data_IF_838130303955
#
_entry.id   IF_838130303955
#
_cell.length_a   1.000
_cell.length_b   1.000
_cell.length_c   1.000
_cell.angle_alpha   90.00
_cell.angle_beta   90.00
_cell.angle_gamma   90.00
#
_symmetry.space_group_name_H-M   'P 1'
#
loop_
_entity.id
_entity.type
_entity.pdbx_description
1 polymer ?
#
# COMPACT_ATOMS: atom_id res chain seq x y z
N UNK A 1 -29.00 -3.01 4.10
CA UNK A 1 -27.55 -2.53 4.20
C UNK A 1 -26.89 -1.66 4.25
N UNK A 2 -26.13 -0.70 4.76
CA UNK A 2 -25.54 0.49 4.51
C UNK A 2 -24.52 0.39 3.79
N UNK A 3 -24.18 0.06 2.45
CA UNK A 3 -22.79 0.29 1.95
C UNK A 3 -22.17 1.78 2.32
N UNK A 4 -21.03 1.98 3.09
CA UNK A 4 -20.38 3.30 3.95
C UNK A 4 -19.87 3.81 2.40
N UNK A 5 -20.73 5.05 2.48
CA UNK A 5 -20.25 5.94 1.60
C UNK A 5 -19.51 7.15 1.78
N UNK A 6 -18.38 7.21 0.89
CA UNK A 6 -17.53 8.40 1.36
C UNK A 6 -18.02 9.64 2.14
N UNK A 7 -19.36 9.82 1.66
CA UNK A 7 -20.17 11.05 2.44
C UNK A 7 -20.76 11.22 3.83
N UNK A 8 -20.51 9.46 4.33
CA UNK A 8 -20.53 9.22 5.47
C UNK A 8 -19.58 9.14 6.48
N UNK A 9 -18.68 9.40 6.06
CA UNK A 9 -17.54 9.37 6.71
C UNK A 9 -17.51 11.30 7.35
N UNK A 10 -17.34 11.09 8.62
CA UNK A 10 -17.15 12.90 9.57
C UNK A 10 -15.74 13.18 9.75
N UNK A 11 -15.76 14.73 9.46
CA UNK A 11 -13.96 14.56 9.61
C UNK A 11 -13.71 13.86 10.82
N UNK A 12 -13.98 13.50 12.07
CA UNK A 12 -13.38 12.12 12.96
C UNK A 12 -13.00 10.98 12.75
N UNK A 13 -13.85 10.36 11.79
CA UNK A 13 -13.00 9.52 10.96
C UNK A 13 -12.13 9.59 9.56
N UNK A 14 -11.76 10.39 9.01
CA UNK A 14 -10.72 10.78 8.24
C UNK A 14 -9.81 10.90 9.18
N UNK A 15 -9.63 12.12 10.57
CA UNK A 15 -8.47 11.87 11.45
C UNK A 15 -7.79 10.82 11.86
N UNK A 16 -9.09 9.65 12.57
CA UNK A 16 -9.01 8.41 12.67
C UNK A 16 -8.06 7.82 11.74
N UNK A 17 -8.20 7.63 10.84
CA UNK A 17 -7.55 7.01 9.04
C UNK A 17 -6.24 7.68 8.95
N UNK A 18 -6.25 9.28 9.37
CA UNK A 18 -4.91 9.72 8.87
C UNK A 18 -4.00 9.47 10.00
N UNK A 19 -4.27 9.25 11.00
CA UNK A 19 -3.47 9.03 12.73
C UNK A 19 -2.71 7.65 12.17
N UNK A 20 -3.62 6.48 11.71
CA UNK A 20 -3.31 5.31 11.01
C UNK A 20 -2.08 5.21 10.66
N UNK A 21 -2.45 6.33 9.43
CA UNK A 21 -1.22 6.38 8.06
C UNK A 21 -0.15 7.27 8.74
N UNK A 22 0.00 7.94 9.99
CA UNK A 22 1.05 8.48 10.42
C UNK A 22 1.62 7.61 11.03
N UNK A 23 1.16 6.68 11.44
CA UNK A 23 1.96 5.88 12.56
C UNK A 23 2.76 4.32 12.04
N UNK A 24 1.46 4.28 11.12
CA UNK A 24 2.43 3.31 9.65
C UNK A 24 3.78 3.74 9.20
N UNK A 25 3.59 5.11 8.32
CA UNK A 25 4.44 5.44 8.03
C UNK A 25 5.91 5.98 8.50
N UNK A 26 5.88 6.22 10.10
CA UNK A 26 7.24 6.48 10.91
C UNK A 26 7.40 5.29 11.68
N UNK A 27 6.62 4.37 11.40
CA UNK A 27 7.35 3.15 11.67
C UNK A 27 7.99 2.43 10.23
N UNK A 28 7.34 2.58 9.10
CA UNK A 28 7.98 2.26 7.90
C UNK A 28 9.29 2.90 7.17
N UNK A 29 9.38 4.59 8.03
CA UNK A 29 10.89 4.93 7.74
C UNK A 29 11.68 4.60 8.46
N UNK A 30 11.35 4.55 9.88
CA UNK A 30 12.48 3.71 10.83
C UNK A 30 13.13 2.49 10.31
N UNK A 31 12.15 1.80 10.04
CA UNK A 31 12.47 0.26 9.44
C UNK A 31 13.43 0.61 8.12
N UNK A 32 12.88 1.28 7.18
CA UNK A 32 13.51 1.20 5.48
C UNK A 32 15.04 1.88 6.04
N UNK A 33 14.80 3.14 6.75
CA UNK A 33 16.38 4.06 6.76
C UNK A 33 17.32 3.12 7.46
N UNK A 34 16.93 1.94 8.29
CA UNK A 34 17.92 1.27 8.64
C UNK A 34 18.27 -0.03 7.99
N UNK A 35 17.52 -0.14 6.68
CA UNK A 35 17.87 -1.31 6.07
C UNK A 35 18.43 -0.80 4.62
N UNK A 36 17.95 0.49 4.39
CA UNK A 36 18.78 0.77 3.05
C UNK A 36 20.10 1.63 3.54
N UNK A 37 20.42 2.11 5.00
CA UNK A 37 21.64 2.32 5.81
C UNK A 37 21.67 3.88 5.15
N UNK A 38 20.11 4.70 5.03
CA UNK A 38 20.42 5.83 5.03
C UNK A 38 19.19 6.81 5.15
N UNK A 39 18.93 8.20 5.30
CA UNK A 39 17.73 8.55 5.62
C UNK A 39 16.81 8.36 4.55
N UNK A 40 15.62 8.09 5.55
CA UNK A 40 13.84 7.63 4.99
C UNK A 40 13.22 8.63 5.37
N UNK A 41 12.43 9.23 5.22
CA UNK A 41 11.21 10.26 5.59
C UNK A 41 9.96 9.43 4.90
N UNK A 42 8.79 9.56 5.76
CA UNK A 42 7.69 8.93 4.73
C UNK A 42 6.31 9.98 5.38
N UNK A 43 5.80 10.74 4.47
CA UNK A 43 4.71 11.80 4.56
C UNK A 43 3.72 10.91 3.80
N UNK A 44 2.11 11.26 4.43
CA UNK A 44 0.93 10.39 4.11
C UNK A 44 0.64 11.92 3.81
N UNK A 45 -0.01 12.26 2.67
CA UNK A 45 -0.88 13.74 2.20
C UNK A 45 -2.49 13.16 2.87
N UNK A 46 -2.65 11.41 2.33
CA UNK A 46 -4.08 11.59 2.34
C UNK A 46 -4.07 10.29 2.48
N UNK A 47 -5.30 9.67 3.03
CA UNK A 47 -5.93 8.14 3.19
C UNK A 47 -7.58 8.46 2.94
N UNK A 48 -7.46 7.85 2.09
CA UNK A 48 -8.95 8.40 0.89
C UNK A 48 -9.83 6.28 0.69
N UNK A 49 -11.13 6.82 0.40
CA UNK A 49 -11.74 5.08 0.78
C UNK A 49 -12.13 5.91 -0.85
N UNK A 50 -11.48 4.68 -1.84
CA UNK A 50 -12.07 5.20 -3.19
C UNK A 50 -12.94 3.86 -3.70
N UNK A 51 -13.83 3.96 -4.44
CA UNK A 51 -14.48 3.23 -4.95
C UNK A 51 -13.25 2.04 -6.14
N UNK A 52 -13.39 0.98 -6.08
CA UNK A 52 -12.09 0.54 -6.42
C UNK A 52 -12.35 0.27 -7.94
N UNK A 53 -13.26 0.33 -9.20
CA UNK A 53 -13.27 0.51 -10.22
C UNK A 53 -12.55 2.27 -10.53
N UNK A 54 -12.84 3.16 -9.57
CA UNK A 54 -11.31 4.11 -9.66
C UNK A 54 -10.69 4.11 -9.39
N UNK A 55 -9.60 3.11 -8.51
CA UNK A 55 -8.10 3.26 -8.47
C UNK A 55 -7.01 3.38 -9.73
N UNK A 56 -7.23 2.16 -10.59
CA UNK A 56 -6.65 2.91 -11.78
C UNK A 56 -6.11 4.04 -12.24
N UNK A 57 -7.34 4.52 -12.49
CA UNK A 57 -7.32 6.03 -13.11
C UNK A 57 -6.87 7.17 -12.20
N UNK A 58 -6.75 6.84 -10.88
CA UNK A 58 -6.87 8.03 -9.46
C UNK A 58 -4.90 7.54 -9.77
N UNK A 59 -4.37 6.25 -9.95
CA UNK A 59 -3.05 6.40 -10.24
C UNK A 59 -2.54 6.48 -11.03
N UNK A 60 -2.99 6.76 -12.03
CA UNK A 60 -2.31 7.22 -13.57
C UNK A 60 -3.20 6.78 -14.81
N UNK A 61 -2.63 6.16 -15.81
CA UNK A 61 -3.07 5.60 -17.25
C UNK A 61 -3.62 4.07 -16.70
N UNK A 62 -4.62 3.42 -17.12
CA UNK A 62 -4.68 2.16 -17.07
C UNK A 62 -3.52 1.09 -18.20
N UNK A 63 -2.72 1.79 -18.81
CA UNK A 63 -1.98 1.73 -19.61
C UNK A 63 -0.50 1.40 -19.12
N UNK A 64 -0.29 2.28 -17.86
CA UNK A 64 1.17 2.39 -17.66
C UNK A 64 1.62 1.37 -17.20
N UNK A 65 2.66 1.08 -17.55
CA UNK A 65 3.43 -0.27 -16.67
C UNK A 65 3.86 -0.01 -15.43
N UNK A 66 3.76 -0.49 -14.42
CA UNK A 66 4.04 -0.34 -13.42
C UNK A 66 4.81 -2.02 -12.56
N UNK A 67 5.22 -1.45 -11.38
CA UNK A 67 5.82 -2.97 -10.59
C UNK A 67 4.93 -2.74 -9.36
N UNK A 68 4.12 -3.86 -9.15
CA UNK A 68 2.93 -4.03 -8.11
C UNK A 68 3.80 -5.16 -6.91
N UNK A 69 3.28 -5.14 -5.41
CA UNK A 69 3.68 -5.93 -4.70
C UNK A 69 2.04 -6.56 -4.17
N UNK A 70 1.61 -7.27 -3.96
CA UNK A 70 0.88 -8.33 -3.70
C UNK A 70 0.82 -8.99 -2.10
N UNK A 71 0.22 -8.67 -1.09
CA UNK A 71 0.68 -9.64 0.17
C UNK A 71 -1.12 -9.78 0.62
N UNK A 72 -1.61 -11.33 1.34
CA UNK A 72 -2.01 -11.84 1.49
C UNK A 72 -2.35 -11.17 3.06
N UNK A 73 -3.54 -10.81 3.52
CA UNK A 73 -3.70 -10.18 4.95
C UNK A 73 -4.65 -11.68 4.89
N UNK A 74 -4.49 -12.38 6.83
CA UNK A 74 -5.24 -13.46 7.24
C UNK A 74 -5.41 -13.01 8.72
N UNK A 75 -6.64 -13.98 9.39
CA UNK A 75 -6.61 -13.73 10.69
C UNK A 75 -7.89 -13.04 11.16
N UNK A 76 -8.14 -11.72 11.88
CA UNK A 76 -9.25 -10.70 12.15
C UNK A 76 -9.55 -9.92 11.14
N UNK A 77 -8.71 -9.74 10.17
CA UNK A 77 -8.77 -9.34 8.92
C UNK A 77 -8.45 -9.84 7.84
N UNK A 78 -9.14 -9.99 6.62
CA UNK A 78 -9.03 -10.75 5.41
C UNK A 78 -9.15 -9.59 4.11
N UNK A 79 -7.80 -9.98 3.14
CA UNK A 79 -7.78 -9.26 2.41
C UNK A 79 -6.62 -9.14 1.85
N UNK A 80 -5.92 -7.74 0.95
CA UNK A 80 -4.61 -7.99 0.01
C UNK A 80 -4.20 -6.18 0.63
N UNK A 81 -3.07 -5.98 0.86
CA UNK A 81 -2.60 -5.08 0.89
C UNK A 81 -1.44 -4.93 -0.62
N UNK A 82 -2.31 -4.09 -1.53
CA UNK A 82 -1.27 -3.77 -2.72
C UNK A 82 -0.66 -2.87 -2.64
N UNK A 83 0.85 -2.60 -3.07
CA UNK A 83 1.89 -1.55 -3.17
C UNK A 83 2.29 -1.36 -4.80
N UNK A 84 1.59 -0.40 -5.31
CA UNK A 84 1.95 -0.34 -6.18
C UNK A 84 3.23 0.64 -6.49
N UNK A 85 4.48 0.57 -7.28
CA UNK A 85 5.60 0.80 -7.20
C UNK A 85 5.82 1.88 -8.72
N UNK A 86 5.95 3.27 -8.98
CA UNK A 86 6.70 3.88 -9.92
C UNK A 86 7.95 3.18 -10.20
N UNK A 87 8.22 3.67 -11.86
CA UNK A 87 9.81 3.71 -11.84
C UNK A 87 10.96 3.98 -11.51
N UNK A 88 10.44 5.61 -11.11
CA UNK A 88 11.36 6.47 -9.79
C UNK A 88 11.57 6.22 -9.11
N UNK A 89 11.04 5.63 -8.04
CA UNK A 89 10.85 4.90 -6.90
C UNK A 89 11.98 3.99 -6.82
N UNK A 90 11.55 2.61 -7.80
CA UNK A 90 12.59 1.62 -8.33
C UNK A 90 14.02 1.98 -8.43
N UNK A 91 14.08 2.96 -9.47
CA UNK A 91 15.54 3.71 -9.77
C UNK A 91 15.91 3.87 -8.36
N UNK A 92 15.66 5.04 -8.22
CA UNK A 92 16.31 5.43 -6.34
C UNK A 92 16.60 4.35 -5.40
N UNK A 93 15.47 3.43 -5.02
CA UNK A 93 15.66 2.44 -4.55
C UNK A 93 17.10 1.50 -4.83
N UNK A 94 17.32 1.20 -5.96
CA UNK A 94 18.47 0.00 -6.47
C UNK A 94 19.37 0.76 -6.65
N UNK A 95 19.51 2.31 -7.00
CA UNK A 95 20.71 3.07 -7.04
C UNK A 95 21.36 3.26 -5.39
N UNK A 96 20.91 3.02 -4.22
CA UNK A 96 21.04 3.22 -3.30
C UNK A 96 21.94 1.64 -2.29
N UNK A 97 22.12 1.11 -3.54
CA UNK A 97 22.60 -0.68 -3.05
C UNK A 97 23.66 -0.84 -4.22
N UNK A 98 23.49 -0.46 -5.59
CA UNK A 98 24.44 -0.42 -6.95
C UNK A 98 24.25 0.54 -7.88
N UNK A 99 24.74 1.16 -8.48
CA UNK A 99 24.66 2.19 -9.69
C UNK A 99 24.14 1.20 -11.03
N UNK A 100 22.58 1.19 -11.12
CA UNK A 100 22.22 0.91 -12.51
C UNK A 100 21.39 1.87 -13.05
N UNK A 101 21.36 1.81 -14.57
CA UNK A 101 20.06 2.58 -15.30
C UNK A 101 18.90 2.30 -15.68
N UNK A 102 17.65 2.95 -14.91
CA UNK A 102 16.52 1.92 -15.12
C UNK A 102 15.66 2.92 -15.46
N UNK A 103 15.04 2.73 -16.97
CA UNK A 103 14.53 3.50 -18.31
C UNK A 103 13.54 2.99 -17.68
N UNK A 104 12.53 2.20 -17.20
CA UNK A 104 11.53 1.21 -17.45
C UNK A 104 11.64 0.42 -16.78
N UNK A 105 10.50 -0.40 -16.12
CA UNK A 105 10.28 -2.14 -15.76
C UNK A 105 10.61 -3.06 -15.84
N UNK A 106 10.64 -2.84 -16.93
CA UNK A 106 11.19 -3.98 -18.25
C UNK A 106 13.11 -3.65 -17.93
N UNK A 107 13.53 -3.50 -17.52
CA UNK A 107 15.31 -3.43 -16.98
C UNK A 107 15.54 -4.21 -16.17
N UNK A 108 14.43 -4.27 -15.26
CA UNK A 108 14.72 -5.07 -13.84
C UNK A 108 14.80 -6.41 -13.94
N UNK A 109 15.81 -6.80 -13.58
CA UNK A 109 16.34 -8.47 -12.97
C UNK A 109 16.00 -8.94 -11.62
N UNK A 110 16.31 -10.08 -11.52
CA UNK A 110 15.73 -10.86 -10.72
C UNK A 110 16.79 -9.97 -9.47
N UNK A 111 17.65 -9.71 -9.11
CA UNK A 111 18.00 -8.89 -8.24
C UNK A 111 17.62 -7.62 -7.48
N UNK A 112 17.00 -6.88 -8.77
CA UNK A 112 16.12 -5.31 -8.38
C UNK A 112 14.97 -6.06 -7.59
N UNK A 113 13.97 -6.84 -8.31
CA UNK A 113 13.02 -7.31 -8.06
C UNK A 113 13.04 -7.78 -6.45
N UNK A 114 14.22 -8.59 -6.47
CA UNK A 114 14.34 -9.05 -4.86
C UNK A 114 14.69 -7.73 -3.48
N UNK A 115 15.39 -6.75 -4.33
CA UNK A 115 15.36 -5.52 -3.24
C UNK A 115 14.07 -4.67 -2.76
N UNK A 116 13.19 -4.89 -4.31
CA UNK A 116 12.24 -3.90 -4.27
C UNK A 116 10.96 -4.74 -3.46
N UNK A 117 10.76 -5.99 -3.51
CA UNK A 117 10.15 -7.37 -2.27
C UNK A 117 10.54 -7.02 -1.22
N UNK A 118 11.89 -6.81 -0.67
CA UNK A 118 12.09 -6.76 0.30
C UNK A 118 11.85 -5.27 1.18
N UNK A 119 12.13 -4.27 0.27
CA UNK A 119 11.32 -3.04 0.72
C UNK A 119 9.80 -2.82 0.83
N UNK A 120 9.30 -3.25 -0.05
CA UNK A 120 7.68 -3.78 0.28
C UNK A 120 7.34 -4.36 1.54
N UNK A 121 8.14 -5.40 1.87
CA UNK A 121 7.61 -6.71 2.77
C UNK A 121 7.87 -5.59 3.98
N UNK A 122 9.06 -5.12 4.25
CA UNK A 122 9.53 -4.05 5.35
C UNK A 122 8.18 -2.86 5.50
N UNK A 123 7.85 -2.03 4.44
CA UNK A 123 6.89 -1.19 4.57
C UNK A 123 5.41 -1.67 4.91
N UNK A 124 5.07 -2.92 4.13
CA UNK A 124 3.70 -2.94 4.56
C UNK A 124 3.72 -3.79 5.70
N UNK A 125 4.71 -4.71 5.97
CA UNK A 125 4.72 -4.83 7.72
C UNK A 125 4.40 -4.27 8.58
N UNK A 126 4.99 -2.61 8.53
CA UNK A 126 5.17 -1.81 9.38
C UNK A 126 3.36 -0.83 9.17
N UNK A 127 3.02 -0.65 8.52
CA UNK A 127 1.50 -0.23 8.56
C UNK A 127 0.72 -1.71 8.77
N UNK A 128 0.70 -2.87 8.16
CA UNK A 128 -0.17 -3.81 8.94
C UNK A 128 -0.12 -4.14 10.60
N UNK A 129 0.88 -3.49 11.19
CA UNK A 129 1.49 -3.97 12.41
C UNK A 129 0.76 -2.50 13.03
N UNK A 130 0.73 -1.69 12.41
CA UNK A 130 0.26 -0.22 13.30
C UNK A 130 -1.32 -0.57 13.08
N UNK A 131 -1.56 -1.36 12.39
CA UNK A 131 -3.25 -1.22 11.90
C UNK A 131 -3.78 -2.25 13.04
N UNK A 132 -2.86 -3.45 13.54
CA UNK A 132 -2.87 -4.45 14.50
C UNK A 132 -2.95 -4.52 15.24
N UNK A 133 -1.57 -3.06 16.08
CA UNK A 133 -1.79 -2.49 17.27
C UNK A 133 -3.12 -1.50 17.66
N UNK A 134 -3.48 -0.55 16.78
CA UNK A 134 -4.56 0.15 16.77
C UNK A 134 -5.73 -0.36 16.92
N UNK A 135 -6.22 -1.18 16.27
CA UNK A 135 -7.33 -2.28 16.32
C UNK A 135 -7.44 -3.14 17.49
N UNK A 136 -6.51 -3.47 17.72
CA UNK A 136 -6.35 -4.99 18.49
C UNK A 136 -6.37 -6.08 18.15
N UNK A 137 -5.91 -5.81 16.83
CA UNK A 137 -7.01 -6.95 15.77
C UNK A 137 -5.41 -8.16 15.80
N UNK A 138 -5.43 -9.34 15.50
CA UNK A 138 -4.72 -10.39 14.66
C UNK A 138 -4.73 -10.22 13.41
N UNK A 139 -3.08 -10.01 12.57
CA UNK A 139 -3.08 -9.94 11.37
C UNK A 139 -1.87 -10.80 10.89
N UNK A 140 -2.16 -12.03 10.19
CA UNK A 140 -0.67 -12.13 9.52
C UNK A 140 -0.89 -11.84 8.06
N UNK A 141 0.71 -11.40 7.43
CA UNK A 141 0.64 -11.37 5.83
C UNK A 141 1.96 -12.77 5.28
N UNK A 142 1.00 -12.53 4.26
CA UNK A 142 2.35 -13.46 3.09
C UNK A 142 3.44 -13.09 2.66
N UNK A 143 4.10 -13.67 2.25
CA UNK A 143 4.90 -12.91 1.91
C UNK A 143 4.87 -12.46 0.61
N UNK A 144 5.41 -11.15 0.13
CA UNK A 144 4.95 -9.98 -1.17
C UNK A 144 5.24 -11.05 -2.46
N UNK A 145 4.23 -10.53 -3.41
CA UNK A 145 4.40 -11.60 -4.52
C UNK A 145 4.78 -10.08 -5.20
N UNK A 146 5.43 -10.27 -6.43
CA UNK A 146 5.83 -9.04 -7.58
C UNK A 146 4.68 -9.11 -8.45
N UNK A 147 4.45 -8.32 -9.51
CA UNK A 147 3.88 -8.50 -10.23
C UNK A 147 4.12 -6.97 -11.38
N UNK A 148 4.71 -7.21 -12.88
CA UNK A 148 5.13 -6.58 -14.05
C UNK A 148 4.05 -6.44 -14.84
N UNK A 149 3.23 -5.51 -14.90
CA UNK A 149 1.99 -5.39 -15.72
C UNK A 149 1.67 -3.93 -15.99
N UNK A 150 0.76 -4.00 -17.40
CA UNK A 150 0.07 -2.67 -16.69
C UNK A 150 -1.00 -2.34 -15.58
N UNK A 151 -1.46 -1.00 -15.31
CA UNK A 151 -1.73 -0.27 -13.86
C UNK A 151 -3.01 -1.27 -14.36
N UNK A 152 -4.10 -1.56 -15.26
CA UNK A 152 -5.27 -1.83 -15.56
C UNK A 152 -5.29 -3.43 -15.27
N UNK A 153 -4.17 -4.49 -16.08
CA UNK A 153 -3.84 -5.34 -15.33
C UNK A 153 -3.79 -5.73 -14.12
N UNK A 154 -2.72 -5.21 -13.52
CA UNK A 154 -2.35 -5.24 -11.79
C UNK A 154 -3.57 -5.25 -11.24
N UNK A 155 -4.69 -3.88 -11.19
CA UNK A 155 -6.10 -4.10 -10.48
C UNK A 155 -6.88 -5.30 -10.82
N UNK A 156 -6.68 -5.93 -11.86
CA UNK A 156 -7.97 -6.70 -12.59
C UNK A 156 -7.09 -8.47 -11.69
N UNK A 157 -5.65 -8.51 -11.76
CA UNK A 157 -5.55 -9.92 -10.84
C UNK A 157 -5.47 -9.65 -9.25
N UNK A 158 -5.59 -8.34 -8.79
CA UNK A 158 -5.72 -8.25 -7.75
C UNK A 158 -7.48 -8.15 -7.54
N UNK A 159 -8.35 -8.02 -8.38
CA UNK A 159 -10.05 -8.18 -8.43
C UNK A 159 -10.00 -9.83 -8.21
N UNK A 160 -9.21 -10.65 -8.99
CA UNK A 160 -9.47 -12.24 -9.49
C UNK A 160 -9.05 -12.45 -8.56
N UNK A 161 -8.33 -12.47 -7.66
CA UNK A 161 -7.91 -13.28 -6.53
C UNK A 161 -8.47 -12.89 -5.30
N UNK A 162 -9.39 -12.31 -5.35
CA UNK A 162 -10.56 -11.75 -3.97
C UNK A 162 -11.78 -11.55 -4.47
N UNK A 163 -12.24 -13.05 -4.37
CA UNK A 163 -14.04 -13.39 -4.72
C UNK A 163 -14.95 -12.59 -3.90
N UNK A 164 -14.40 -11.80 -2.77
CA UNK A 164 -15.58 -11.21 -1.58
C UNK A 164 -14.74 -9.52 -2.06
N UNK A 165 -14.29 -9.10 -2.67
CA UNK A 165 -14.09 -7.33 -2.72
C UNK A 165 -15.00 -6.76 -2.27
N UNK A 166 -15.12 -5.73 -1.40
CA UNK A 166 -16.16 -4.54 -1.13
C UNK A 166 -15.64 -3.75 -2.29
N UNK A 167 -16.73 -3.17 -3.10
CA UNK A 167 -17.21 -1.84 -3.60
C UNK A 167 -15.76 -0.83 -3.73
N UNK A 168 -15.47 -0.68 -2.05
CA UNK A 168 -14.41 0.36 -1.26
C UNK A 168 -12.93 -0.07 -1.20
N UNK A 169 -12.45 1.00 -1.42
CA UNK A 169 -11.25 0.69 -0.66
C UNK A 169 -10.04 1.66 0.00
N UNK A 170 -9.40 1.20 0.71
CA UNK A 170 -8.42 2.43 1.60
C UNK A 170 -7.19 2.19 0.62
N UNK A 171 -7.03 3.58 0.41
CA UNK A 171 -6.05 4.13 -0.85
C UNK A 171 -5.22 5.07 0.13
N UNK A 172 -3.68 4.86 0.34
CA UNK A 172 -2.99 5.45 1.48
C UNK A 172 -1.79 5.58 0.43
N UNK A 173 -1.69 7.55 -0.08
CA UNK A 173 -0.94 7.92 -0.99
C UNK A 173 0.42 7.96 -0.51
N UNK A 174 1.82 7.76 -0.57
CA UNK A 174 2.85 8.26 -0.04
C UNK A 174 3.81 8.89 -0.48
N UNK A 175 4.38 9.90 0.04
CA UNK A 175 5.47 10.08 -0.53
C UNK A 175 6.75 9.91 0.08
N UNK A 176 7.57 9.40 -0.51
CA UNK A 176 8.89 9.16 0.00
C UNK A 176 10.16 9.80 0.12
N UNK A 177 10.92 10.44 1.07
CA UNK A 177 12.07 10.81 0.85
C UNK A 177 13.50 10.50 1.49
N UNK A 178 14.20 9.24 0.36
CA UNK A 178 15.36 8.50 0.13
C UNK A 178 16.27 9.34 -0.15
N UNK A 179 17.51 9.63 1.16
CA UNK A 179 18.69 10.58 0.97
C UNK A 179 18.40 11.56 0.37
N UNK A 180 16.98 12.24 0.65
CA UNK A 180 16.08 14.20 0.46
C UNK A 180 15.62 13.78 -1.05
N UNK A 181 15.68 12.95 -1.38
CA UNK A 181 15.18 12.94 -2.95
C UNK A 181 13.67 11.88 -2.98
N UNK A 182 12.40 12.96 -3.07
CA UNK A 182 11.17 12.80 -3.38
C UNK A 182 10.67 11.62 -4.07
N UNK A 183 10.35 10.48 -4.06
CA UNK A 183 9.75 9.34 -4.84
C UNK A 183 8.49 8.72 -4.19
N UNK A 184 7.21 8.46 -5.33
CA UNK A 184 6.37 8.43 -5.13
C UNK A 184 5.75 6.79 -4.65
N UNK A 185 4.88 6.31 -4.18
CA UNK A 185 4.63 4.91 -3.73
C UNK A 185 3.05 5.31 -2.91
N UNK A 186 2.09 4.02 -3.84
CA UNK A 186 0.55 4.12 -3.41
C UNK A 186 0.11 2.64 -2.97
N UNK A 187 -0.44 2.92 -1.48
CA UNK A 187 -0.66 1.44 -1.06
C UNK A 187 -2.21 0.96 -1.17
N UNK A 188 -2.75 0.27 -1.26
CA UNK A 188 -3.94 0.11 -1.84
C UNK A 188 -4.57 -0.82 -0.73
N UNK A 189 -5.32 -0.87 0.53
CA UNK A 189 -5.37 -1.76 1.56
C UNK A 189 -7.17 -2.27 1.19
N UNK A 190 -7.08 -3.45 0.22
CA UNK A 190 -8.44 -4.38 -0.15
C UNK A 190 -8.96 -5.01 1.30
N UNK A 191 -10.11 -5.03 1.53
CA UNK A 191 -10.24 -5.85 2.13
C UNK A 191 -12.52 -6.41 2.17
N UNK A 192 -11.91 -7.37 2.76
CA UNK A 192 -13.25 -8.59 2.70
C UNK A 192 -14.93 -7.64 3.24
N UNK A 193 -15.79 -7.62 2.69
CA UNK A 193 -16.48 -6.69 2.94
C UNK A 193 -16.81 -6.64 4.98
N UNK A 194 -16.71 -7.41 5.16
CA UNK A 194 -17.00 -8.39 6.59
C UNK A 194 -15.78 -7.60 7.18
N UNK A 195 -14.25 -7.81 6.63
CA UNK A 195 -12.98 -7.40 7.02
C UNK A 195 -13.24 -5.98 7.32
N UNK A 196 -13.69 -5.35 6.59
CA UNK A 196 -14.08 -3.90 6.53
C UNK A 196 -15.18 -3.46 7.60
N UNK A 197 -15.68 -3.86 7.57
CA UNK A 197 -16.94 -3.45 9.01
C UNK A 197 -15.86 -3.48 10.03
N UNK A 198 -15.16 -4.73 10.28
CA UNK A 198 -14.41 -5.30 11.37
C UNK A 198 -13.44 -3.86 11.75
N UNK A 199 -12.25 -3.53 10.66
CA UNK A 199 -11.66 -2.66 11.29
C UNK A 199 -12.47 -1.28 11.27
N UNK A 200 -13.39 -0.87 10.59
CA UNK A 200 -14.42 0.13 11.31
C UNK A 200 -14.85 0.82 12.77
N UNK A 201 -15.67 -0.74 13.10
CA UNK A 201 -16.09 -0.73 14.82
C UNK A 201 -14.78 -0.59 15.02
N UNK A 202 -13.83 -1.81 15.01
CA UNK A 202 -12.55 -1.06 15.72
C UNK A 202 -12.03 0.25 16.12
N UNK A 203 -12.20 1.08 14.84
CA UNK A 203 -11.61 2.06 14.82
C UNK A 203 -12.61 3.13 15.31
N UNK A 204 -14.18 2.85 15.82
CA UNK A 204 -15.12 3.18 16.32
C UNK A 204 -15.89 4.31 14.77
N UNK A 205 -15.72 4.00 13.92
CA UNK A 205 -15.89 4.35 12.79
C UNK A 205 -17.59 3.71 12.49
N UNK A 206 -18.47 4.14 12.54
CA UNK A 206 -20.29 3.81 12.68
C UNK A 206 -20.05 3.65 10.97
N UNK A 207 -20.85 2.68 10.54
CA UNK A 207 -21.13 2.31 8.99
C UNK A 207 -22.30 1.61 9.08
#
# INVERSE_FOLDING_TARGET
MSIINMDDLGAMHLDVLRELGNIGSGNAATSLASFLNTTVDIEVPAINLLQYDKVASYLGSPDDRMVSLSLMLEGDLDGVMLQVIQPSFIKRVINTFYPKEINSVDDLDDMDLSAVQEISNISTAAYVNSLAQLTGTYINISPPEPLIDTLGNIMQNASDRFVEIGDEVLYIDENLYIAGTEVKSSMILILSIDSMKVLFDKLGIPY
#
